data_IF_515778137192
#
_entry.id   IF_515778137192
#
_cell.length_a   1.000
_cell.length_b   1.000
_cell.length_c   1.000
_cell.angle_alpha   90.00
_cell.angle_beta   90.00
_cell.angle_gamma   90.00
#
_symmetry.space_group_name_H-M   'P 1'
#
loop_
_entity.id
_entity.type
_entity.pdbx_description
1 polymer ?
#
# COMPACT_ATOMS: atom_id res chain seq x y z
N UNK A 1 -27.25 6.66 -28.53
CA UNK A 1 -26.66 5.13 -28.70
C UNK A 1 -26.39 4.26 -27.65
N UNK A 2 -25.47 4.79 -27.00
CA UNK A 2 -25.02 4.18 -25.87
C UNK A 2 -26.25 4.25 -24.27
N UNK A 3 -26.31 6.11 -25.14
CA UNK A 3 -27.79 6.38 -24.58
C UNK A 3 -28.82 5.61 -24.12
N UNK A 4 -29.41 4.98 -25.47
CA UNK A 4 -30.16 4.99 -25.96
C UNK A 4 -30.29 2.84 -25.30
N UNK A 5 -29.25 2.33 -25.57
CA UNK A 5 -28.49 1.10 -25.15
C UNK A 5 -28.94 0.84 -23.53
N UNK A 6 -28.27 1.90 -22.84
CA UNK A 6 -28.57 1.87 -21.41
C UNK A 6 -30.37 2.17 -21.20
N UNK A 7 -30.64 2.59 -21.69
CA UNK A 7 -32.18 3.13 -21.44
C UNK A 7 -32.68 2.27 -21.59
N UNK A 8 -32.21 1.06 -22.49
CA UNK A 8 -32.92 -0.51 -22.36
C UNK A 8 -32.75 -1.39 -22.19
N UNK A 9 -31.67 -1.06 -21.31
CA UNK A 9 -31.14 -1.93 -20.34
C UNK A 9 -31.68 -1.59 -19.18
N UNK A 10 -32.17 -0.63 -18.74
CA UNK A 10 -32.73 0.00 -18.01
C UNK A 10 -34.46 -0.32 -17.52
N UNK A 11 -34.91 -0.46 -19.19
CA UNK A 11 -36.08 -0.50 -19.63
C UNK A 11 -36.58 -2.22 -19.00
N UNK A 12 -35.56 -3.22 -19.34
CA UNK A 12 -34.90 -4.27 -19.41
C UNK A 12 -35.12 -4.81 -18.05
N UNK A 13 -34.86 -4.02 -16.97
CA UNK A 13 -34.20 -3.99 -15.43
C UNK A 13 -34.52 -3.51 -14.87
N UNK A 14 -36.10 -3.10 -14.44
CA UNK A 14 -36.22 -1.57 -13.73
C UNK A 14 -36.02 -1.52 -12.51
N UNK A 15 -35.40 -2.42 -11.73
CA UNK A 15 -34.97 -3.04 -10.35
C UNK A 15 -33.23 -2.95 -9.95
N UNK A 16 -32.84 -2.83 -11.41
CA UNK A 16 -31.14 -2.71 -11.24
C UNK A 16 -30.90 -1.47 -11.18
N UNK A 17 -30.40 -1.16 -9.88
CA UNK A 17 -29.03 -0.47 -9.61
C UNK A 17 -27.94 -0.61 -10.55
N UNK A 18 -27.50 -0.19 -11.51
CA UNK A 18 -26.70 -0.75 -12.34
C UNK A 18 -25.25 0.04 -11.45
N UNK A 19 -24.13 -0.60 -11.00
CA UNK A 19 -22.61 0.41 -10.23
C UNK A 19 -21.78 0.88 -11.60
N UNK A 20 -21.44 2.06 -10.82
CA UNK A 20 -20.66 2.24 -12.08
C UNK A 20 -19.28 1.33 -12.48
N UNK A 21 -18.75 0.15 -11.74
CA UNK A 21 -18.29 -0.48 -12.41
C UNK A 21 -18.67 -1.30 -13.58
N UNK A 22 -20.00 -1.71 -13.74
CA UNK A 22 -20.73 -2.27 -14.47
C UNK A 22 -21.06 -1.24 -16.10
N UNK A 23 -21.17 -0.07 -15.35
CA UNK A 23 -21.06 1.07 -16.22
C UNK A 23 -19.89 1.14 -17.48
N UNK A 24 -18.52 1.04 -16.61
CA UNK A 24 -17.02 0.77 -16.85
C UNK A 24 -16.76 -0.32 -18.19
N UNK A 25 -17.50 -1.79 -17.68
CA UNK A 25 -17.24 -2.68 -18.25
C UNK A 25 -17.99 -2.72 -19.33
N UNK A 26 -19.63 -2.21 -19.65
CA UNK A 26 -19.93 -1.90 -21.12
C UNK A 26 -19.20 -0.64 -22.24
N UNK A 27 -18.84 -0.08 -21.26
CA UNK A 27 -17.82 1.04 -22.36
C UNK A 27 -16.88 0.37 -22.54
N UNK A 28 -15.85 -0.14 -22.21
CA UNK A 28 -14.80 -1.20 -22.45
C UNK A 28 -15.23 -2.19 -23.92
N UNK A 29 -16.52 -3.05 -23.45
CA UNK A 29 -17.02 -3.97 -24.32
C UNK A 29 -17.54 -3.18 -25.95
N UNK A 30 -18.12 -1.88 -25.37
CA UNK A 30 -17.94 -0.89 -26.77
C UNK A 30 -17.10 -0.86 -27.28
N UNK A 31 -16.33 -0.38 -26.70
CA UNK A 31 -14.50 0.17 -27.56
C UNK A 31 -14.17 -1.22 -28.27
N UNK A 32 -14.52 -2.56 -27.01
CA UNK A 32 -13.41 -3.83 -28.54
C UNK A 32 -14.58 -3.98 -29.63
N UNK A 33 -15.78 -4.07 -29.32
CA UNK A 33 -16.96 -4.51 -30.68
C UNK A 33 -16.48 -3.63 -32.00
N UNK A 34 -16.00 -2.14 -31.28
CA UNK A 34 -16.08 -1.22 -32.38
C UNK A 34 -14.61 -1.44 -32.91
N UNK A 35 -13.62 -1.72 -32.56
CA UNK A 35 -11.86 -2.26 -32.61
C UNK A 35 -11.88 -4.01 -32.73
N UNK A 36 -12.73 -5.35 -33.07
CA UNK A 36 -12.55 -6.15 -33.24
C UNK A 36 -10.78 -6.72 -33.16
N UNK A 37 -9.91 -6.02 -34.09
CA UNK A 37 -8.82 -6.29 -33.72
C UNK A 37 -7.77 -6.17 -32.68
N UNK A 38 -8.08 -5.26 -32.05
CA UNK A 38 -7.75 -5.29 -30.38
C UNK A 38 -7.51 -6.69 -29.25
N UNK A 39 -5.97 -6.63 -28.52
CA UNK A 39 -6.38 -7.76 -27.78
C UNK A 39 -7.09 -7.65 -27.10
N UNK A 40 -7.22 -9.07 -26.27
CA UNK A 40 -8.84 -9.03 -24.92
C UNK A 40 -8.03 -8.22 -24.41
N UNK A 41 -6.66 -8.42 -23.88
CA UNK A 41 -5.98 -8.50 -22.58
C UNK A 41 -5.06 -7.26 -22.54
N UNK A 42 -5.62 -6.04 -21.83
CA UNK A 42 -4.65 -4.86 -21.89
C UNK A 42 -3.40 -4.39 -21.82
N UNK A 43 -2.93 -5.96 -21.34
CA UNK A 43 -1.14 -5.92 -20.93
C UNK A 43 -0.47 -6.09 -22.54
N UNK A 44 -0.91 -6.66 -23.22
CA UNK A 44 -0.57 -7.11 -24.40
C UNK A 44 -1.04 -5.80 -25.55
N UNK A 45 -1.53 -4.69 -24.94
CA UNK A 45 -1.39 -3.13 -25.60
C UNK A 45 -0.21 -2.41 -26.01
N UNK A 46 -0.22 -2.80 -27.90
CA UNK A 46 1.16 -1.44 -28.58
C UNK A 46 0.43 0.01 -27.65
N UNK A 47 1.58 1.01 -27.99
CA UNK A 47 0.90 2.64 -28.22
C UNK A 47 0.13 2.47 -28.65
N UNK A 48 -0.19 2.37 -29.80
CA UNK A 48 -1.11 2.22 -31.15
C UNK A 48 -2.75 1.84 -30.71
N UNK A 49 -2.76 0.23 -29.75
CA UNK A 49 -3.63 0.25 -29.45
C UNK A 49 -4.55 0.88 -28.30
N UNK A 50 -3.51 1.31 -27.48
CA UNK A 50 -4.16 2.36 -26.37
C UNK A 50 -5.32 3.40 -26.56
N UNK A 51 -4.26 4.16 -27.85
CA UNK A 51 -4.38 5.08 -28.60
C UNK A 51 -6.16 4.95 -29.54
N UNK A 52 -6.20 3.90 -30.20
CA UNK A 52 -7.19 3.47 -30.69
C UNK A 52 -8.89 2.87 -29.87
N UNK A 53 -8.30 2.52 -28.93
CA UNK A 53 -9.55 2.27 -27.69
C UNK A 53 -9.96 3.46 -27.34
N UNK A 54 -8.75 4.48 -27.06
CA UNK A 54 -9.09 5.60 -26.16
C UNK A 54 -10.19 6.39 -27.56
N UNK A 55 -9.92 7.10 -28.48
CA UNK A 55 -10.50 7.42 -29.08
C UNK A 55 -11.80 7.09 -29.42
N UNK A 56 -12.30 5.48 -29.32
CA UNK A 56 -13.23 5.02 -29.40
C UNK A 56 -14.54 5.34 -27.85
N UNK A 57 -13.68 5.34 -27.05
CA UNK A 57 -14.34 5.34 -26.08
C UNK A 57 -13.81 6.82 -25.09
N UNK A 58 -13.40 7.65 -25.58
CA UNK A 58 -13.40 9.07 -24.55
C UNK A 58 -14.47 9.58 -24.15
N UNK A 59 -15.59 9.87 -25.54
CA UNK A 59 -16.29 10.90 -25.46
C UNK A 59 -17.66 9.72 -24.28
N UNK A 60 -17.43 8.92 -23.47
CA UNK A 60 -18.43 8.44 -22.39
C UNK A 60 -17.83 8.47 -21.02
N UNK A 61 -16.53 8.69 -21.00
CA UNK A 61 -15.33 8.84 -19.96
C UNK A 61 -16.62 9.68 -19.24
N UNK A 62 -16.67 11.02 -19.49
CA UNK A 62 -17.41 11.99 -18.51
C UNK A 62 -18.58 11.60 -17.42
N UNK A 63 -19.19 10.37 -17.76
CA UNK A 63 -20.73 9.66 -17.48
C UNK A 63 -20.19 8.55 -16.76
N UNK A 64 -18.95 8.47 -16.39
CA UNK A 64 -18.80 7.56 -15.28
C UNK A 64 -18.23 7.61 -14.23
N UNK A 65 -18.58 7.67 -13.21
CA UNK A 65 -18.92 8.54 -11.81
C UNK A 65 -17.64 7.37 -11.15
N UNK A 66 -16.30 7.62 -11.44
CA UNK A 66 -15.13 7.28 -11.03
C UNK A 66 -14.52 6.91 -9.80
N UNK A 67 -15.45 7.95 -9.15
CA UNK A 67 -15.45 8.01 -7.77
C UNK A 67 -16.25 6.94 -6.70
N UNK A 68 -17.02 6.66 -7.53
CA UNK A 68 -18.26 5.58 -6.74
C UNK A 68 -18.01 4.32 -6.84
N UNK A 69 -16.55 4.11 -7.23
CA UNK A 69 -15.97 2.93 -7.63
C UNK A 69 -14.98 2.49 -6.15
N UNK A 70 -15.26 1.35 -6.03
CA UNK A 70 -14.62 0.56 -4.95
C UNK A 70 -13.12 0.52 -5.19
N UNK A 71 -12.49 0.62 -4.19
CA UNK A 71 -10.46 0.43 -4.44
C UNK A 71 -9.95 -0.63 -5.27
N UNK A 72 -11.05 -1.64 -4.98
CA UNK A 72 -10.87 -2.89 -5.68
C UNK A 72 -10.79 -2.69 -7.61
N UNK A 73 -11.98 -2.23 -7.47
CA UNK A 73 -13.10 -1.84 -8.73
C UNK A 73 -12.15 -1.22 -9.57
N UNK A 74 -11.48 -0.07 -8.92
CA UNK A 74 -10.43 0.69 -9.69
C UNK A 74 -9.17 0.19 -10.10
N UNK A 75 -8.62 -0.83 -8.87
CA UNK A 75 -7.51 -1.11 -9.09
C UNK A 75 -7.33 -2.59 -10.24
N UNK A 76 -8.50 -3.21 -10.32
CA UNK A 76 -8.61 -4.49 -11.20
C UNK A 76 -8.78 -4.18 -12.51
N UNK A 77 -9.90 -3.13 -12.64
CA UNK A 77 -10.64 -3.43 -14.12
C UNK A 77 -10.15 -1.82 -14.41
N UNK A 78 -9.84 -0.94 -13.99
CA UNK A 78 -9.44 0.67 -14.12
C UNK A 78 -8.49 1.00 -14.82
N UNK A 79 -7.53 0.65 -13.50
CA UNK A 79 -6.17 0.72 -13.42
C UNK A 79 -5.13 0.19 -15.40
N UNK A 80 -5.97 -1.05 -15.28
CA UNK A 80 -4.77 -1.56 -16.37
C UNK A 80 -5.32 -0.52 -17.70
N UNK A 81 -6.12 0.34 -17.39
CA UNK A 81 -6.50 1.10 -18.87
C UNK A 81 -6.00 2.48 -18.46
N UNK A 82 -5.38 2.84 -17.80
CA UNK A 82 -4.81 4.25 -17.33
C UNK A 82 -4.36 5.43 -18.51
N UNK A 83 -3.90 4.49 -18.94
CA UNK A 83 -3.41 5.15 -20.76
C UNK A 83 -4.41 5.66 -21.56
N UNK A 84 -6.25 5.56 -21.58
CA UNK A 84 -7.26 5.81 -21.99
C UNK A 84 -7.71 6.91 -21.71
N UNK A 85 -7.21 6.90 -20.01
CA UNK A 85 -8.06 8.34 -19.48
C UNK A 85 -7.02 9.26 -19.67
N UNK A 86 -7.66 10.79 -19.34
CA UNK A 86 -7.19 11.99 -18.99
C UNK A 86 -6.30 12.30 -18.32
N UNK A 87 -5.22 12.28 -18.35
CA UNK A 87 -4.10 12.30 -17.40
C UNK A 87 -4.66 13.12 -16.20
N UNK A 88 -5.35 13.87 -15.60
CA UNK A 88 -5.14 15.05 -14.66
C UNK A 88 -6.83 14.43 -14.04
N UNK A 89 -7.62 13.53 -14.95
CA UNK A 89 -8.70 12.52 -14.36
C UNK A 89 -8.19 11.33 -13.40
N UNK A 90 -7.17 10.50 -14.30
CA UNK A 90 -6.55 9.63 -13.51
C UNK A 90 -5.21 9.82 -12.45
N UNK A 91 -4.91 11.11 -12.32
CA UNK A 91 -4.08 11.74 -11.46
C UNK A 91 -4.77 11.96 -10.07
N UNK A 92 -6.19 12.35 -10.12
CA UNK A 92 -6.96 12.90 -9.28
C UNK A 92 -7.41 11.57 -8.44
N UNK A 93 -8.06 10.45 -9.80
CA UNK A 93 -8.92 9.08 -9.36
C UNK A 93 -7.22 8.28 -8.39
N UNK A 94 -6.26 8.41 -9.03
CA UNK A 94 -5.47 7.69 -8.40
C UNK A 94 -4.86 8.38 -6.75
N UNK A 95 -4.83 9.77 -6.47
CA UNK A 95 -4.64 10.29 -5.36
C UNK A 95 -6.25 10.15 -4.66
N UNK A 96 -7.27 10.05 -5.00
CA UNK A 96 -8.49 9.74 -4.66
C UNK A 96 -8.04 8.48 -3.79
N UNK A 97 -7.97 7.35 -4.72
CA UNK A 97 -8.22 5.87 -4.16
C UNK A 97 -6.85 5.65 -3.07
N UNK A 98 -5.65 6.72 -3.25
CA UNK A 98 -4.41 6.24 -2.63
C UNK A 98 -4.58 6.96 -1.25
N UNK A 99 -4.95 8.07 -1.08
CA UNK A 99 -5.48 8.57 0.18
C UNK A 99 -5.63 8.67 1.35
N UNK A 100 -6.45 7.20 1.38
CA UNK A 100 -7.81 6.48 2.47
C UNK A 100 -7.67 5.45 3.24
N UNK A 101 -6.16 6.52 3.95
CA UNK A 101 -6.12 6.16 5.20
C UNK A 101 -6.99 7.59 6.09
N UNK A 102 -8.42 7.36 6.47
CA UNK A 102 -9.44 7.83 7.56
C UNK A 102 -9.85 9.01 6.31
N UNK A 103 -9.78 9.45 5.03
CA UNK A 103 -10.66 10.72 4.82
C UNK A 103 -11.60 9.96 4.12
N UNK A 104 -12.88 9.56 4.95
CA UNK A 104 -14.44 9.86 3.84
C UNK A 104 -14.76 10.97 3.49
N UNK A 105 -13.62 12.15 2.84
CA UNK A 105 -13.92 12.80 1.85
C UNK A 105 -14.99 12.92 0.83
N UNK A 106 -15.95 12.08 0.98
CA UNK A 106 -17.50 13.20 -0.32
C UNK A 106 -17.09 14.65 0.01
N UNK A 107 -16.14 14.98 -0.18
CA UNK A 107 -16.39 16.59 -0.28
C UNK A 107 -15.43 17.15 -1.63
N UNK A 108 -15.52 16.99 -2.68
CA UNK A 108 -15.73 18.09 -3.87
C UNK A 108 -17.02 17.86 -4.96
N UNK A 109 -18.14 17.27 -4.44
CA UNK A 109 -19.57 17.39 -4.77
C UNK A 109 -20.10 18.40 -3.87
N UNK A 110 -19.14 19.83 -2.95
CA UNK A 110 -19.64 21.28 -2.73
C UNK A 110 -18.93 21.85 -2.82
N UNK A 111 -18.94 22.03 -4.39
CA UNK A 111 -18.74 23.52 -5.11
C UNK A 111 -20.11 23.27 -6.08
N UNK A 112 -21.23 23.74 -5.49
CA UNK A 112 -22.36 23.81 -6.25
C UNK A 112 -23.42 23.19 -5.14
N UNK A 113 -23.88 23.31 -4.16
CA UNK A 113 -24.54 23.80 -3.50
C UNK A 113 -24.65 25.29 -3.40
N UNK A 114 -25.27 25.44 -4.10
CA UNK A 114 -25.94 27.41 -3.99
C UNK A 114 -25.79 27.51 -2.39
N UNK A 115 -24.64 27.68 -1.71
CA UNK A 115 -24.76 28.41 -0.20
C UNK A 115 -26.14 29.28 -0.09
N UNK A 116 -26.95 28.12 0.19
CA UNK A 116 -28.25 28.61 0.56
C UNK A 116 -28.80 30.06 1.38
N UNK A 117 -29.25 31.45 0.60
CA UNK A 117 -28.56 32.34 1.20
C UNK A 117 -29.79 32.08 1.83
N UNK A 118 -29.02 33.50 2.92
CA UNK A 118 -30.28 33.92 4.17
C UNK A 118 -31.23 34.27 2.96
N UNK A 119 -31.18 35.04 2.20
CA UNK A 119 -32.38 36.05 1.80
C UNK A 119 -32.89 35.11 0.93
N UNK A 120 -32.66 33.63 0.46
CA UNK A 120 -33.04 32.85 -0.40
C UNK A 120 -34.01 32.26 1.01
N UNK A 121 -33.72 32.18 2.49
CA UNK A 121 -34.37 31.15 2.90
C UNK A 121 -35.20 32.44 3.75
N UNK A 122 -35.03 33.33 3.85
CA UNK A 122 -36.10 34.41 4.49
C UNK A 122 -37.37 34.61 3.47
N UNK A 123 -37.13 34.75 1.81
CA UNK A 123 -38.19 34.58 0.88
C UNK A 123 -38.96 33.50 0.97
N UNK A 124 -38.77 32.24 1.40
CA UNK A 124 -39.40 31.41 1.71
C UNK A 124 -40.70 31.39 2.67
N UNK A 125 -41.73 30.86 2.17
CA UNK A 125 -42.88 30.73 2.98
C UNK A 125 -42.38 29.74 4.45
N UNK A 126 -42.33 29.69 5.63
CA UNK A 126 -42.16 29.41 6.79
C UNK A 126 -42.33 27.80 6.48
N UNK A 127 -43.15 27.33 6.16
CA UNK A 127 -43.32 25.38 5.41
C UNK A 127 -42.13 25.06 4.80
N UNK A 128 -42.12 25.79 3.72
CA UNK A 128 -41.10 25.37 3.13
C UNK A 128 -39.29 25.93 3.26
N UNK A 129 -39.43 26.48 3.96
CA UNK A 129 -38.24 27.48 4.27
C UNK A 129 -37.77 25.90 5.56
N UNK A 130 -38.31 25.95 6.54
CA UNK A 130 -38.39 24.33 7.28
C UNK A 130 -37.90 23.24 6.46
N UNK A 131 -38.94 22.70 5.51
CA UNK A 131 -38.13 21.75 4.51
C UNK A 131 -37.04 21.03 4.42
N UNK A 132 -37.09 22.88 3.89
CA UNK A 132 -35.60 23.15 2.80
C UNK A 132 -34.69 22.65 4.31
N UNK A 133 -34.30 23.48 5.44
CA UNK A 133 -33.48 23.22 6.69
C UNK A 133 -33.40 21.32 7.04
N UNK A 134 -34.74 21.02 6.98
CA UNK A 134 -34.63 19.85 7.63
C UNK A 134 -34.19 18.55 6.64
N UNK A 135 -34.01 18.75 5.55
CA UNK A 135 -33.60 17.95 4.34
C UNK A 135 -31.94 18.04 4.50
N UNK A 136 -31.58 19.35 4.44
CA UNK A 136 -30.21 19.45 4.65
C UNK A 136 -29.49 19.13 5.85
N UNK A 137 -30.36 19.33 7.08
CA UNK A 137 -29.59 18.61 8.66
C UNK A 137 -29.93 17.37 8.62
N UNK A 138 -30.91 16.98 7.90
CA UNK A 138 -30.89 15.51 8.14
C UNK A 138 -29.59 14.81 7.00
N UNK A 139 -29.62 15.31 5.78
CA UNK A 139 -28.58 14.94 5.37
C UNK A 139 -27.09 15.14 5.76
N UNK A 140 -26.64 16.35 6.59
CA UNK A 140 -25.58 16.53 7.68
C UNK A 140 -25.20 15.45 8.68
N UNK A 141 -26.68 15.06 9.44
CA UNK A 141 -26.68 14.46 10.34
C UNK A 141 -25.96 13.16 10.12
N UNK A 142 -26.69 12.40 8.34
CA UNK A 142 -26.76 11.35 8.11
C UNK A 142 -25.21 11.05 7.49
N UNK A 143 -24.90 12.24 7.26
CA UNK A 143 -23.45 11.76 6.14
C UNK A 143 -22.26 12.63 6.85
N UNK A 144 -21.96 13.66 7.44
CA UNK A 144 -21.22 14.07 8.37
C UNK A 144 -20.96 13.24 9.69
N UNK A 145 -22.02 12.96 10.27
CA UNK A 145 -21.80 12.42 11.47
C UNK A 145 -21.83 11.00 12.15
N UNK A 146 -21.51 10.10 11.42
CA UNK A 146 -21.53 8.82 11.21
C UNK A 146 -21.46 7.82 12.40
N UNK A 147 -21.59 8.18 13.79
CA UNK A 147 -21.64 7.98 15.23
C UNK A 147 -23.22 7.55 15.17
N UNK A 148 -24.25 8.66 14.58
CA UNK A 148 -25.42 9.06 15.08
C UNK A 148 -26.32 7.52 14.46
N UNK A 149 -26.72 6.62 15.15
CA UNK A 149 -28.23 5.65 14.93
C UNK A 149 -29.37 6.20 13.62
N UNK A 150 -29.17 5.92 13.00
CA UNK A 150 -30.40 6.35 11.86
C UNK A 150 -31.59 6.82 12.29
N UNK A 151 -32.26 5.72 13.71
CA UNK A 151 -33.23 6.04 13.63
C UNK A 151 -33.57 7.05 14.72
N UNK A 152 -32.49 7.84 14.76
CA UNK A 152 -32.27 9.40 16.03
C UNK A 152 -31.57 10.33 14.95
N UNK A 153 -31.61 10.28 14.18
CA UNK A 153 -31.13 11.51 12.72
C UNK A 153 -32.43 11.88 12.74
N UNK A 154 -33.77 11.53 12.62
CA UNK A 154 -34.92 12.38 12.26
C UNK A 154 -35.07 13.34 13.72
N UNK A 155 -35.02 12.99 14.95
CA UNK A 155 -35.90 13.36 16.27
C UNK A 155 -34.58 14.68 16.53
N UNK A 156 -33.17 14.43 16.22
CA UNK A 156 -32.25 15.74 16.33
C UNK A 156 -32.33 16.34 15.07
N UNK A 157 -32.97 16.45 13.96
CA UNK A 157 -33.01 17.09 12.79
C UNK A 157 -34.45 17.75 13.51
N UNK A 158 -35.06 17.64 13.74
CA UNK A 158 -36.60 18.08 13.84
C UNK A 158 -36.20 19.43 15.43
N UNK A 159 -35.37 18.86 15.48
CA UNK A 159 -34.77 20.06 17.45
C UNK A 159 -34.35 20.72 16.78
N UNK A 160 -33.52 20.73 15.90
CA UNK A 160 -32.62 22.07 15.17
C UNK A 160 -33.38 22.64 14.06
N UNK A 161 -34.47 22.20 13.70
CA UNK A 161 -34.99 22.69 12.63
C UNK A 161 -35.70 23.80 13.37
N UNK A 162 -35.93 23.98 14.72
CA UNK A 162 -36.96 24.82 15.26
C UNK A 162 -36.35 25.84 16.21
N UNK A 163 -34.53 25.67 15.70
CA UNK A 163 -33.94 26.75 15.87
C UNK A 163 -33.79 27.81 15.15
N UNK A 164 -33.64 29.07 15.04
CA UNK A 164 -33.58 30.65 14.16
C UNK A 164 -32.18 30.44 13.18
N UNK A 165 -33.17 30.96 11.96
CA UNK A 165 -32.59 30.53 10.81
C UNK A 165 -30.87 30.84 10.80
N UNK A 166 -30.64 32.15 11.35
CA UNK A 166 -29.26 32.12 11.08
C UNK A 166 -28.59 31.45 11.80
N UNK A 167 -28.81 30.67 13.17
CA UNK A 167 -28.47 29.72 14.22
C UNK A 167 -28.19 28.28 13.46
N UNK A 168 -29.00 27.70 12.69
CA UNK A 168 -29.26 26.91 11.98
C UNK A 168 -28.30 26.94 10.85
N UNK A 169 -27.75 28.33 10.09
CA UNK A 169 -27.36 27.93 9.13
C UNK A 169 -25.97 28.19 9.24
N UNK A 170 -25.39 28.68 10.56
CA UNK A 170 -23.95 28.70 11.06
C UNK A 170 -23.73 26.74 11.51
N UNK A 171 -24.65 26.32 12.23
CA UNK A 171 -24.65 25.36 12.57
C UNK A 171 -24.50 24.38 11.37
N UNK A 172 -25.04 24.57 10.20
CA UNK A 172 -24.49 23.87 8.77
C UNK A 172 -23.41 24.20 8.37
N UNK A 173 -22.93 25.35 8.21
CA UNK A 173 -21.49 25.59 7.82
C UNK A 173 -20.70 25.13 8.71
N UNK A 174 -20.71 24.95 9.97
CA UNK A 174 -20.04 24.95 11.31
C UNK A 174 -20.20 23.37 11.81
N UNK A 175 -19.50 22.24 11.52
CA UNK A 175 -19.13 21.13 11.50
C UNK A 175 -19.05 20.40 13.06
N UNK A 176 -18.03 21.19 13.50
CA UNK A 176 -18.25 21.35 15.03
C UNK A 176 -19.07 21.73 16.41
N UNK A 177 -19.58 22.35 15.36
CA UNK A 177 -20.99 22.99 16.29
C UNK A 177 -22.25 21.82 16.16
N UNK A 178 -22.20 21.51 14.71
CA UNK A 178 -23.18 20.22 14.72
C UNK A 178 -22.61 19.22 15.90
N UNK A 179 -21.47 18.41 15.43
CA UNK A 179 -21.28 17.72 16.49
C UNK A 179 -21.42 17.99 18.31
N UNK A 180 -21.18 19.44 18.48
CA UNK A 180 -21.42 19.78 19.83
C UNK A 180 -23.08 19.99 20.19
N UNK A 181 -24.05 19.93 19.07
CA UNK A 181 -25.35 19.96 19.25
C UNK A 181 -26.09 18.58 19.64
N UNK A 182 -25.38 17.55 18.82
CA UNK A 182 -25.41 16.19 18.73
C UNK A 182 -25.51 15.44 20.76
N UNK A 183 -24.38 16.08 20.68
CA UNK A 183 -23.58 15.48 22.03
C UNK A 183 -24.83 16.04 23.01
N UNK A 184 -25.38 17.40 22.65
CA UNK A 184 -26.08 17.84 23.76
C UNK A 184 -27.64 17.20 23.42
N UNK A 185 -27.81 17.20 22.31
CA UNK A 185 -29.66 16.46 22.09
C UNK A 185 -29.10 14.55 22.51
N UNK A 186 -27.87 13.95 22.87
CA UNK A 186 -27.80 12.40 23.43
C UNK A 186 -27.77 12.41 24.95
N UNK A 187 -27.20 13.65 25.83
CA UNK A 187 -27.80 13.95 26.85
C UNK A 187 -29.00 13.94 27.13
N UNK A 188 -30.14 14.44 26.06
CA UNK A 188 -31.40 14.73 26.60
C UNK A 188 -32.20 13.07 26.13
N UNK A 189 -31.93 12.37 25.68
CA UNK A 189 -32.49 11.16 25.23
C UNK A 189 -31.68 10.37 26.30
N UNK A 190 -30.67 10.23 27.17
CA UNK A 190 -30.16 9.81 28.33
C UNK A 190 -30.88 10.13 29.41
N UNK A 191 -31.40 11.27 29.74
CA UNK A 191 -32.17 12.09 30.93
C UNK A 191 -34.01 11.26 30.44
N UNK A 192 -34.42 10.97 29.69
CA UNK A 192 -35.66 10.12 29.30
C UNK A 192 -35.56 8.46 29.35
N UNK A 193 -34.29 8.18 29.53
CA UNK A 193 -34.04 6.54 29.88
C UNK A 193 -33.80 6.00 31.38
N UNK A 194 -33.84 7.20 31.91
CA UNK A 194 -33.36 6.78 33.78
C UNK A 194 -35.01 6.16 34.27
N UNK A 195 -35.85 6.19 33.53
CA UNK A 195 -37.27 5.58 34.67
C UNK A 195 -37.15 3.92 32.93
N UNK A 196 -36.86 3.26 32.72
CA UNK A 196 -37.02 1.95 33.08
C UNK A 196 -35.84 0.96 32.87
N UNK A 197 -35.68 0.49 33.94
CA UNK A 197 -35.16 -0.80 34.69
C UNK A 197 -33.27 -1.28 34.60
N UNK A 198 -33.02 -0.68 35.55
CA UNK A 198 -31.69 -1.24 36.09
C UNK A 198 -31.80 -2.90 35.62
N UNK A 199 -30.54 -3.03 34.78
CA UNK A 199 -30.18 -4.31 35.69
C UNK A 199 -28.59 -4.74 35.23
N UNK A 200 -28.28 -4.32 36.44
CA UNK A 200 -26.18 -4.75 36.55
C UNK A 200 -25.75 -6.36 35.71
N UNK A 201 -24.66 -5.57 34.89
CA UNK A 201 -23.61 -7.01 34.74
C UNK A 201 -22.02 -6.01 34.54
N UNK A 202 -21.90 -5.33 35.32
CA UNK A 202 -20.15 -5.36 35.97
C UNK A 202 -19.30 -4.89 34.33
N UNK A 203 -18.84 -3.93 34.90
CA UNK A 203 -17.75 -2.97 33.64
C UNK A 203 -16.72 -3.07 34.30
N UNK A 204 -15.61 -3.94 34.32
CA UNK A 204 -14.00 -3.75 35.00
C UNK A 204 -13.32 -2.79 34.04
N UNK A 205 -13.65 -1.92 33.83
CA UNK A 205 -12.92 -0.48 33.54
C UNK A 205 -11.60 -0.43 34.37
N UNK A 206 -10.66 -0.19 33.22
CA UNK A 206 -9.53 0.48 33.49
C UNK A 206 -9.06 1.22 32.45
N UNK A 207 -9.60 2.63 32.41
CA UNK A 207 -8.90 3.30 31.92
C UNK A 207 -7.74 3.81 31.96
N UNK A 208 -7.32 4.49 30.80
CA UNK A 208 -5.94 5.12 30.30
C UNK A 208 -6.68 6.23 29.00
N UNK A 209 -7.72 7.09 29.18
CA UNK A 209 -7.56 8.40 28.62
C UNK A 209 -6.95 9.14 29.16
N UNK A 210 -5.51 9.24 28.85
CA UNK A 210 -4.64 10.55 28.68
C UNK A 210 -5.00 11.26 27.18
N UNK A 211 -5.48 11.97 27.68
CA UNK A 211 -5.47 13.65 27.23
C UNK A 211 -4.34 14.76 27.20
N UNK A 212 -3.70 14.43 26.25
CA UNK A 212 -2.59 15.56 25.91
C UNK A 212 -1.62 14.72 24.79
N UNK A 213 -1.98 14.66 23.50
CA UNK A 213 -0.84 15.20 22.12
C UNK A 213 -1.74 14.52 20.70
N UNK A 214 -2.38 15.91 20.28
CA UNK A 214 -2.65 15.55 18.53
C UNK A 214 -1.45 15.04 18.08
N UNK A 215 -0.96 13.82 17.92
CA UNK A 215 0.28 12.82 16.82
C UNK A 215 -0.56 12.62 15.85
N UNK A 216 -0.43 12.91 14.87
CA UNK A 216 -0.74 12.96 13.52
C UNK A 216 0.04 11.42 13.64
N UNK A 217 -0.81 10.22 13.30
CA UNK A 217 0.11 8.46 13.71
C UNK A 217 0.66 8.76 11.85
N UNK A 218 2.14 9.05 11.88
CA UNK A 218 2.77 9.42 10.65
C UNK A 218 2.42 7.87 10.12
N UNK A 219 2.65 8.00 8.69
CA UNK A 219 2.58 6.69 7.54
C UNK A 219 4.06 5.25 8.22
N UNK A 220 4.90 6.39 9.02
CA UNK A 220 6.27 5.56 9.39
C UNK A 220 5.39 4.52 10.64
N UNK A 221 4.64 5.20 11.54
CA UNK A 221 4.17 4.71 12.70
C UNK A 221 3.07 3.66 12.20
N UNK A 222 2.27 3.64 10.94
CA UNK A 222 1.48 2.45 10.69
C UNK A 222 2.43 1.31 10.44
N UNK A 223 3.05 1.79 9.56
CA UNK A 223 3.85 0.91 9.16
C UNK A 223 4.56 -0.31 9.51
N UNK A 224 5.05 0.85 11.04
CA UNK A 224 5.93 0.06 12.14
C UNK A 224 4.94 -1.10 12.48
N UNK A 225 4.04 -0.76 12.57
CA UNK A 225 2.73 -1.41 13.67
C UNK A 225 2.64 -2.82 12.81
N UNK A 226 2.10 -2.59 11.30
CA UNK A 226 2.07 -3.64 10.56
C UNK A 226 3.11 -4.67 10.44
N UNK A 227 4.09 -4.02 10.64
CA UNK A 227 5.98 -5.10 10.10
C UNK A 227 5.71 -5.70 11.72
N UNK A 228 5.53 -5.08 12.65
CA UNK A 228 5.64 -5.58 14.27
C UNK A 228 4.96 -6.87 14.05
N UNK A 229 3.93 -6.88 13.15
CA UNK A 229 2.32 -8.07 13.48
C UNK A 229 3.14 -9.13 12.55
N UNK A 230 4.28 -8.97 11.62
CA UNK A 230 4.40 -9.61 10.65
C UNK A 230 5.99 -10.49 11.15
N UNK A 231 6.98 -9.67 11.27
CA UNK A 231 8.61 -9.61 11.76
C UNK A 231 8.84 -9.23 12.83
N UNK A 232 9.16 -9.53 14.21
CA UNK A 232 9.69 -9.39 15.47
C UNK A 232 11.21 -8.41 15.18
N UNK A 233 11.86 -9.06 14.31
CA UNK A 233 13.30 -8.45 13.89
C UNK A 233 13.54 -7.86 12.91
N UNK A 234 14.60 -6.95 13.29
CA UNK A 234 14.88 -6.03 11.83
C UNK A 234 13.73 -5.00 11.22
N UNK A 235 12.57 -4.92 12.30
CA UNK A 235 11.13 -3.69 11.67
C UNK A 235 11.65 -2.49 11.78
N UNK A 236 13.17 -1.87 12.06
CA UNK A 236 13.07 -0.61 12.05
C UNK A 236 14.01 -0.70 10.64
N UNK A 237 14.83 -1.23 10.16
CA UNK A 237 15.49 -1.31 8.78
C UNK A 237 14.20 -1.62 7.78
N UNK A 238 13.43 -2.69 7.72
CA UNK A 238 12.67 -2.86 6.90
C UNK A 238 11.59 -1.76 6.56
N UNK A 239 11.26 -1.07 7.69
CA UNK A 239 10.44 0.45 7.99
C UNK A 239 11.83 1.61 6.92
N UNK A 240 12.56 1.22 7.38
CA UNK A 240 13.34 2.81 6.36
C UNK A 240 13.71 2.06 4.75
N UNK A 241 13.72 0.81 4.83
CA UNK A 241 14.03 0.44 3.02
C UNK A 241 12.69 0.93 2.38
N UNK A 242 10.98 0.38 3.30
CA UNK A 242 9.59 0.42 2.95
C UNK A 242 9.45 1.57 2.61
N UNK A 243 10.12 3.17 3.05
CA UNK A 243 10.12 3.94 2.98
C UNK A 243 10.59 4.99 2.14
N UNK A 244 11.83 3.59 1.30
CA UNK A 244 12.72 4.50 0.36
C UNK A 244 11.70 4.21 -0.96
N UNK A 245 10.82 3.05 -0.96
CA UNK A 245 9.67 2.52 -2.44
C UNK A 245 9.35 4.04 -3.00
N UNK A 246 8.70 3.62 -3.76
CA UNK A 246 8.42 4.78 -4.32
C UNK A 246 6.97 5.39 -3.98
N UNK A 247 5.77 6.51 -3.78
CA UNK A 247 4.98 6.96 -2.96
C UNK A 247 3.64 5.74 -3.54
N UNK A 248 3.70 5.45 -5.01
CA UNK A 248 2.72 4.39 -5.32
C UNK A 248 3.25 2.59 -4.51
N UNK A 249 4.00 2.43 -4.60
CA UNK A 249 4.78 1.31 -3.73
C UNK A 249 4.49 1.58 -2.22
N UNK A 250 4.37 2.78 -1.93
CA UNK A 250 3.87 2.38 -0.04
C UNK A 250 2.74 2.19 -0.03
N UNK A 251 2.04 3.08 -1.22
CA UNK A 251 0.56 2.54 -0.80
C UNK A 251 -0.20 1.66 -1.15
N UNK A 252 0.61 0.70 -2.60
CA UNK A 252 0.11 -0.84 -2.37
C UNK A 252 0.82 -0.89 -1.20
N UNK A 253 1.25 -1.16 -0.35
CA UNK A 253 1.71 -2.07 1.39
C UNK A 253 0.85 -1.63 2.14
N UNK A 254 0.57 -0.11 1.94
CA UNK A 254 -0.84 0.20 2.88
C UNK A 254 -2.11 -0.71 2.72
N UNK A 255 -2.59 -0.64 1.28
CA UNK A 255 -3.88 -1.60 1.21
C UNK A 255 -3.89 -2.32 0.81
N UNK A 256 -3.17 -3.28 0.40
CA UNK A 256 -2.81 -4.73 0.20
C UNK A 256 -2.12 -5.39 1.25
N UNK A 257 -2.19 -5.64 2.15
CA UNK A 257 -1.55 -6.75 3.18
C UNK A 257 -0.93 -8.12 2.33
N UNK A 258 -1.43 -8.43 1.56
CA UNK A 258 -0.69 -9.39 0.26
C UNK A 258 0.59 -8.93 -0.21
N UNK A 259 0.67 -8.07 -1.04
CA UNK A 259 1.78 -7.10 -1.23
C UNK A 259 2.76 -6.66 -0.25
N UNK A 260 1.96 -5.93 0.93
CA UNK A 260 3.29 -5.50 1.99
C UNK A 260 3.99 -7.07 2.68
N UNK A 261 3.06 -8.19 2.63
CA UNK A 261 3.83 -9.23 3.70
C UNK A 261 4.95 -9.84 2.38
N UNK A 262 4.73 -9.69 1.17
CA UNK A 262 5.27 -9.92 -0.01
C UNK A 262 6.81 -8.99 0.22
N UNK A 263 6.97 -7.99 0.28
CA UNK A 263 7.68 -7.10 0.38
C UNK A 263 8.37 -7.05 1.77
N UNK A 264 7.82 -7.44 2.54
CA UNK A 264 8.35 -7.28 3.75
C UNK A 264 9.43 -8.43 3.72
N UNK A 265 8.97 -9.74 2.99
CA UNK A 265 9.66 -10.74 2.94
C UNK A 265 11.17 -10.49 1.95
N UNK A 266 10.53 -9.95 0.84
CA UNK A 266 11.76 -9.43 -0.10
C UNK A 266 12.71 -8.98 0.51
N UNK A 267 12.41 -7.75 1.35
CA UNK A 267 13.55 -6.74 2.25
C UNK A 267 13.86 -7.18 3.30
N UNK A 268 13.52 -8.23 4.06
CA UNK A 268 13.98 -8.96 5.73
C UNK A 268 14.69 -9.95 4.75
N UNK A 269 14.85 -10.93 3.30
CA UNK A 269 15.82 -11.72 2.52
C UNK A 269 16.63 -10.93 2.06
N UNK A 270 16.40 -9.26 1.64
CA UNK A 270 17.64 -8.86 1.38
C UNK A 270 18.34 -8.71 2.04
N UNK A 271 18.11 -8.05 3.41
CA UNK A 271 18.63 -7.94 4.45
C UNK A 271 19.63 -8.65 5.05
N UNK A 272 19.01 -10.01 5.33
CA UNK A 272 19.56 -11.11 5.70
C UNK A 272 20.61 -11.62 4.76
N UNK A 273 21.31 -11.45 4.16
CA UNK A 273 21.68 -12.05 2.88
C UNK A 273 22.98 -10.68 2.49
N UNK A 274 22.49 -9.42 2.35
CA UNK A 274 23.36 -8.25 3.14
C UNK A 274 24.47 -8.68 4.69
N UNK A 275 23.44 -8.88 5.38
CA UNK A 275 23.82 -8.92 6.71
C UNK A 275 24.99 -10.43 7.07
N UNK A 276 24.30 -11.19 6.29
CA UNK A 276 25.39 -12.42 6.04
C UNK A 276 26.70 -11.91 5.24
N UNK A 277 26.62 -11.64 4.21
CA UNK A 277 28.00 -10.69 3.05
C UNK A 277 28.67 -10.04 4.29
N UNK A 278 27.87 -9.31 4.64
CA UNK A 278 28.72 -8.59 5.38
C UNK A 278 29.59 -8.86 6.86
N UNK A 279 28.93 -9.81 7.34
CA UNK A 279 29.50 -10.54 8.52
C UNK A 279 30.31 -11.68 8.22
N UNK A 280 30.46 -12.31 6.84
CA UNK A 280 31.40 -13.10 6.53
C UNK A 280 32.74 -12.48 6.11
N UNK A 281 32.28 -11.15 5.43
CA UNK A 281 33.15 -10.18 5.05
C UNK A 281 33.71 -9.38 6.20
N UNK A 282 33.56 -9.16 7.07
CA UNK A 282 34.22 -8.56 8.49
C UNK A 282 34.86 -9.89 9.51
N UNK A 283 34.06 -11.05 9.29
CA UNK A 283 34.92 -11.97 9.54
C UNK A 283 36.13 -12.54 9.17
N UNK A 284 36.43 -12.22 8.05
CA UNK A 284 37.58 -12.51 6.62
C UNK A 284 38.74 -11.41 7.41
N UNK A 285 38.06 -9.89 7.36
CA UNK A 285 38.86 -8.99 7.68
C UNK A 285 39.62 -9.09 8.96
N UNK A 286 38.75 -8.98 9.59
CA UNK A 286 39.55 -8.98 11.34
C UNK A 286 40.51 -10.36 11.38
N UNK A 287 40.00 -11.58 10.93
CA UNK A 287 41.43 -12.67 10.93
C UNK A 287 42.41 -12.39 10.21
N UNK A 288 42.13 -11.23 8.83
CA UNK A 288 43.21 -11.10 8.02
C UNK A 288 44.24 -9.94 8.75
N UNK A 289 43.51 -9.11 9.50
CA UNK A 289 44.09 -8.07 10.03
C UNK A 289 45.18 -8.85 11.14
N UNK A 290 44.81 -9.63 11.59
CA UNK A 290 45.34 -10.46 12.72
C UNK A 290 46.56 -11.08 12.63
N UNK A 291 46.58 -11.82 11.20
CA UNK A 291 47.87 -12.09 10.06
C UNK A 291 48.96 -10.74 9.56
N UNK A 292 48.20 -9.93 9.67
CA UNK A 292 48.77 -8.74 9.06
C UNK A 292 50.90 -8.61 9.47
N UNK A 293 51.07 -8.79 10.70
CA UNK A 293 52.09 -8.30 11.64
C UNK A 293 52.80 -9.91 11.52
N UNK A 294 52.38 -10.96 11.24
CA UNK A 294 53.03 -12.07 11.43
C UNK A 294 54.05 -12.13 10.39
N UNK A 295 54.97 -13.40 10.43
CA UNK A 295 55.87 -14.22 9.50
C UNK A 295 55.03 -14.71 8.12
N UNK A 296 55.32 -14.35 6.71
CA UNK A 296 54.16 -15.08 5.98
C UNK A 296 54.60 -16.91 6.10
N UNK A 297 55.18 -17.39 6.81
CA UNK A 297 55.15 -18.88 6.92
C UNK A 297 53.82 -18.99 7.68
N UNK A 298 53.68 -17.94 8.97
CA UNK A 298 52.62 -18.43 9.75
C UNK A 298 51.41 -17.80 9.23
N UNK A 299 51.54 -16.72 8.58
CA UNK A 299 50.07 -16.40 7.63
C UNK A 299 49.93 -17.60 6.52
N UNK A 300 51.07 -18.23 5.78
CA UNK A 300 50.36 -19.25 5.14
C UNK A 300 49.35 -20.75 5.94
N UNK A 301 50.49 -20.49 6.79
CA UNK A 301 49.90 -21.47 7.72
C UNK A 301 48.41 -21.59 8.20
N UNK A 302 47.91 -20.58 8.92
CA UNK A 302 46.70 -19.87 9.38
C UNK A 302 45.60 -19.81 8.39
N UNK A 303 46.05 -19.35 7.43
CA UNK A 303 44.96 -19.24 6.24
C UNK A 303 44.62 -20.37 5.46
N UNK A 304 45.90 -21.36 5.75
CA UNK A 304 45.57 -22.75 4.97
C UNK A 304 44.55 -23.68 6.32
N UNK A 305 44.74 -23.55 7.25
CA UNK A 305 44.23 -24.33 8.34
C UNK A 305 42.28 -23.83 8.09
N UNK A 306 42.28 -22.97 7.86
CA UNK A 306 40.86 -21.87 7.27
C UNK A 306 40.16 -22.79 5.90
N UNK A 307 41.27 -22.55 4.86
CA UNK A 307 41.32 -23.32 3.92
C UNK A 307 40.95 -25.08 3.65
N UNK A 308 41.83 -25.35 4.39
CA UNK A 308 41.66 -26.56 3.85
C UNK A 308 40.33 -27.79 3.84
N UNK A 309 39.54 -26.77 4.87
CA UNK A 309 38.00 -28.07 5.55
C UNK A 309 37.31 -27.26 3.73
N UNK A 310 37.83 -26.52 3.14
CA UNK A 310 36.68 -25.93 2.48
C UNK A 310 36.85 -26.60 0.76
N UNK A 311 38.12 -27.50 0.84
CA UNK A 311 38.65 -27.78 -0.54
C UNK A 311 38.04 -29.76 -0.59
N UNK A 312 36.95 -29.49 -1.17
CA UNK A 312 36.11 -31.04 -1.59
C UNK A 312 37.27 -31.71 -2.89
N UNK A 313 38.80 -32.39 -2.21
CA UNK A 313 39.19 -32.82 -3.18
C UNK A 313 40.03 -34.44 -2.65
N UNK A 314 40.25 -35.26 -3.51
CA UNK A 314 40.85 -36.15 -2.61
C UNK A 314 42.62 -35.65 -2.35
N UNK A 315 42.64 -34.99 -3.31
CA UNK A 315 44.44 -33.95 -3.36
C UNK A 315 44.18 -32.75 -2.64
N UNK A 316 43.50 -32.99 -1.37
CA UNK A 316 43.00 -31.25 -0.64
C UNK A 316 44.08 -31.12 -0.19
N UNK A 317 45.43 -31.53 0.30
CA UNK A 317 46.41 -31.06 1.25
C UNK A 317 47.38 -29.93 -0.41
N UNK A 318 47.92 -30.95 -1.66
CA UNK A 318 48.65 -30.51 -2.30
C UNK A 318 47.93 -29.25 -2.88
N UNK A 319 46.44 -28.84 -2.92
CA UNK A 319 45.54 -28.20 -3.59
C UNK A 319 45.93 -26.83 -2.94
N UNK A 320 45.39 -27.00 -1.45
CA UNK A 320 45.88 -26.59 -0.55
C UNK A 320 47.21 -25.35 -0.34
N UNK A 321 48.09 -26.44 -0.61
CA UNK A 321 49.78 -25.15 -0.86
C UNK A 321 49.37 -24.61 -2.24
N UNK A 322 48.96 -25.44 -2.79
CA UNK A 322 49.36 -24.20 -4.25
C UNK A 322 48.71 -23.46 -4.33
N UNK A 323 47.36 -23.29 -3.81
CA UNK A 323 46.25 -22.16 -3.96
C UNK A 323 47.16 -21.01 -2.93
N UNK A 324 47.77 -21.84 -1.46
CA UNK A 324 48.37 -20.45 -0.76
C UNK A 324 50.30 -20.00 -1.65
N UNK A 325 50.48 -20.48 -2.07
CA UNK A 325 51.75 -20.39 -2.91
C UNK A 325 51.65 -19.49 -4.03
N UNK A 326 50.55 -19.69 -5.10
CA UNK A 326 50.04 -18.68 -6.17
C UNK A 326 49.44 -17.71 -6.28
N UNK A 327 48.59 -17.50 -5.28
CA UNK A 327 47.66 -16.53 -4.84
C UNK A 327 48.22 -15.39 -3.90
N UNK A 328 47.84 -14.49 -3.72
CA UNK A 328 47.89 -13.07 -2.93
C UNK A 328 46.96 -13.91 -1.70
N UNK A 329 47.46 -14.18 -0.75
CA UNK A 329 46.35 -14.41 0.56
C UNK A 329 45.56 -13.44 0.98
N UNK A 330 45.28 -12.39 0.85
CA UNK A 330 44.27 -11.91 0.88
C UNK A 330 42.66 -11.68 0.02
N UNK A 331 43.53 -12.20 -1.70
CA UNK A 331 42.53 -12.00 -2.03
C UNK A 331 42.00 -13.79 -1.92
N UNK A 332 42.88 -14.75 -1.66
CA UNK A 332 42.47 -15.83 -1.95
C UNK A 332 41.62 -16.29 -0.49
N UNK A 333 41.63 -15.61 0.76
CA UNK A 333 40.80 -15.58 1.74
C UNK A 333 39.67 -14.77 1.59
N UNK A 334 39.08 -13.79 0.77
CA UNK A 334 38.13 -13.14 0.27
C UNK A 334 37.12 -14.17 -0.82
N UNK A 335 38.01 -14.71 -1.20
CA UNK A 335 37.25 -15.72 -2.36
C UNK A 335 36.83 -17.17 -1.92
N UNK A 336 37.44 -17.52 -0.83
CA UNK A 336 36.77 -18.44 0.12
C UNK A 336 35.92 -17.94 0.50
N UNK A 337 34.86 -17.28 0.80
CA UNK A 337 33.58 -16.82 0.37
C UNK A 337 32.45 -16.78 -0.21
N UNK A 338 33.38 -16.63 -1.32
CA UNK A 338 32.46 -16.81 -2.54
C UNK A 338 32.47 -18.33 -3.27
N UNK A 339 31.68 -18.59 -3.19
CA UNK A 339 31.18 -20.90 -3.03
C UNK A 339 31.48 -20.51 -4.61
N UNK A 340 31.17 -20.31 -5.64
CA UNK A 340 31.55 -20.56 -7.25
C UNK A 340 32.94 -20.25 -7.64
N UNK A 341 32.87 -19.05 -6.97
CA UNK A 341 34.83 -18.66 -7.46
C UNK A 341 35.52 -19.46 -7.24
N UNK A 342 35.45 -19.82 -5.69
CA UNK A 342 36.73 -20.74 -4.40
C UNK A 342 36.78 -22.20 -5.50
N UNK A 343 35.26 -22.63 -6.27
CA UNK A 343 35.45 -23.79 -6.53
C UNK A 343 35.64 -23.78 -7.78
N UNK A 344 35.85 -22.79 -8.59
CA UNK A 344 36.42 -22.67 -9.53
C UNK A 344 38.20 -22.59 -9.68
N UNK A 345 38.31 -21.69 -8.50
CA UNK A 345 40.15 -21.95 -7.97
C UNK A 345 40.11 -23.05 -7.66
N UNK A 346 39.99 -24.01 -7.15
CA UNK A 346 39.83 -25.33 -6.34
C UNK A 346 40.25 -26.24 -7.90
N UNK A 347 39.00 -26.15 -8.71
CA UNK A 347 39.12 -26.80 -10.00
C UNK A 347 40.33 -27.03 -10.19
N UNK A 348 40.48 -25.48 -10.98
CA UNK A 348 41.74 -24.99 -11.77
C UNK A 348 43.41 -25.81 -11.13
N UNK A 349 43.18 -26.14 -9.83
CA UNK A 349 44.47 -26.38 -8.88
C UNK A 349 44.28 -27.64 -9.60
N UNK A 350 43.30 -28.19 -8.74
CA UNK A 350 43.32 -29.50 -9.03
C UNK A 350 43.77 -30.25 -10.17
N UNK A 351 43.09 -29.48 -11.27
CA UNK A 351 43.75 -29.90 -12.51
C UNK A 351 45.24 -29.75 -12.95
N UNK A 352 45.48 -28.56 -12.12
CA UNK A 352 47.08 -28.71 -12.23
C UNK A 352 48.01 -29.69 -11.57
N UNK A 353 47.33 -29.72 -10.38
CA UNK A 353 48.32 -30.77 -10.08
C UNK A 353 48.18 -32.18 -10.33
N UNK A 354 47.03 -32.31 -11.15
CA UNK A 354 47.04 -33.84 -11.38
C UNK A 354 47.59 -33.44 -13.13
N UNK A 355 47.60 -32.46 -13.58
CA UNK A 355 48.74 -32.55 -14.67
C UNK A 355 50.09 -32.59 -14.24
N UNK A 356 50.77 -31.95 -13.57
CA UNK A 356 51.93 -31.97 -13.14
C UNK A 356 51.99 -33.71 -12.65
N UNK A 357 51.19 -34.25 -12.08
CA UNK A 357 50.89 -35.44 -11.52
C UNK A 357 51.89 -36.46 -12.70
N UNK A 358 50.87 -36.21 -13.74
CA UNK A 358 51.42 -37.16 -15.13
C UNK A 358 52.02 -36.81 -16.17
N UNK A 359 52.84 -35.80 -16.20
CA UNK A 359 53.77 -35.13 -16.82
C UNK A 359 55.00 -36.28 -16.08
N UNK A 360 55.04 -35.91 -14.88
CA UNK A 360 56.20 -36.69 -14.11
C UNK A 360 55.96 -38.20 -14.71
N UNK A 361 55.35 -38.95 -14.83
CA UNK A 361 55.39 -40.47 -15.14
C UNK A 361 55.54 -40.66 -16.71
N UNK A 362 55.01 -39.31 -17.33
CA UNK A 362 56.10 -39.42 -18.71
C UNK A 362 57.68 -39.05 -18.87
N UNK A 363 58.18 -38.68 -17.80
CA UNK A 363 59.74 -38.50 -17.92
C UNK A 363 60.13 -39.03 -17.36
N UNK A 364 59.78 -40.41 -16.36
CA UNK A 364 60.24 -41.67 -15.71
C UNK A 364 60.26 -43.11 -17.23
N UNK A 365 59.71 -42.95 -17.60
CA UNK A 365 60.27 -44.29 -18.66
C UNK A 365 60.81 -43.73 -19.78
#
# INVERSE_FOLDING_TARGET
>A
MLQNYCEDLISRNPNLQISEIQIWDQVLKWGFTQNPELPSDPTNFSKKDFITLKNGIQQFIPYIEFYNLTSKDFSDKVFPYKKILPKELFNNLLKYFLNSNDQKLEFDTIKNTEKISQDYLISLAPKARKEVLMSELKKRLKYSIPSIPTEKVNPIAEQLSNLKVPEVLQILNDISLLEQRVAEARNIILNDKKYHDNEEINVQTTSLFNNNNNKIVSQKEIFLKAINKICLNNSGDILDLLMILSPKERLLCLFNEQYLNKKIIEVDAALRFTNTNYKQYKEIEEFMETLKNKPLNEQKQKLGERLFPKIKSAIASKVAINLLDTNNLYKLAHSMNDKEKFQQMVIAATNYEQYKKTEQYKETE
#
